data_IF_120370816478
#
_entry.id   IF_120370816478
#
_cell.length_a   1.000
_cell.length_b   1.000
_cell.length_c   1.000
_cell.angle_alpha   90.00
_cell.angle_beta   90.00
_cell.angle_gamma   90.00
#
_symmetry.space_group_name_H-M   'P 1'
#
loop_
_entity.id
_entity.type
_entity.pdbx_description
1 polymer ?
#
# COMPACT_ATOMS: atom_id res chain seq x y z
N UNK A 1 9.48 -1.85 -7.93
CA UNK A 1 9.02 -2.44 -6.45
C UNK A 1 8.83 -4.02 -6.00
N UNK A 2 9.14 -3.95 -5.18
CA UNK A 2 9.37 -5.82 -4.70
C UNK A 2 8.17 -6.63 -4.18
N UNK A 3 7.71 -7.52 -4.58
CA UNK A 3 6.72 -8.79 -4.11
C UNK A 3 5.83 -7.63 -2.41
N UNK A 4 6.99 -7.33 -1.46
CA UNK A 4 6.49 -7.39 -0.30
C UNK A 4 6.40 -5.82 0.07
N UNK A 5 6.79 -5.07 -0.71
CA UNK A 5 6.06 -3.38 -1.15
C UNK A 5 5.09 -3.15 -1.21
N UNK A 6 4.59 -4.31 -2.73
CA UNK A 6 3.31 -4.15 -3.08
C UNK A 6 1.96 -4.74 -2.05
N UNK A 7 2.46 -5.90 -1.59
CA UNK A 7 1.44 -6.53 -0.27
C UNK A 7 1.73 -5.39 0.67
N UNK A 8 2.21 -4.71 1.38
CA UNK A 8 2.26 -3.66 2.27
C UNK A 8 1.12 -2.37 1.52
N UNK A 9 1.71 -2.16 0.36
CA UNK A 9 0.66 -1.17 -0.27
C UNK A 9 -0.45 -1.43 -0.06
N UNK A 10 -0.78 -2.48 -0.73
CA UNK A 10 -2.31 -2.99 -1.32
C UNK A 10 -2.91 -2.98 0.53
N UNK A 11 -2.39 -3.97 1.28
CA UNK A 11 -3.40 -3.70 2.47
C UNK A 11 -3.38 -2.42 3.16
N UNK A 12 -2.03 -1.55 3.28
CA UNK A 12 -2.68 0.12 3.23
C UNK A 12 -3.65 0.51 2.65
N UNK A 13 -3.75 0.37 1.06
CA UNK A 13 -4.84 0.77 0.52
C UNK A 13 -6.48 0.50 0.91
N UNK A 14 -6.55 -0.85 1.65
CA UNK A 14 -7.48 -1.78 2.08
C UNK A 14 -8.01 -0.79 3.89
N UNK A 15 -7.26 0.25 3.66
CA UNK A 15 -7.37 1.14 5.10
C UNK A 15 -6.77 0.44 6.64
N UNK A 16 -5.77 -0.92 5.97
CA UNK A 16 -5.00 -1.45 6.96
C UNK A 16 -4.13 -0.26 7.51
N UNK A 17 -4.05 -0.46 9.10
CA UNK A 17 -2.91 0.16 10.05
C UNK A 17 -1.21 -0.47 9.85
N UNK A 18 -0.71 0.38 10.17
CA UNK A 18 1.12 -0.21 10.26
C UNK A 18 0.73 -1.13 11.03
N UNK A 19 0.34 -1.16 12.22
CA UNK A 19 0.91 -2.59 12.83
C UNK A 19 -0.06 -3.48 12.70
N UNK A 20 -1.19 -3.37 11.89
CA UNK A 20 -2.13 -4.45 11.73
C UNK A 20 -1.12 -5.37 10.47
N UNK A 21 -0.74 -4.73 9.84
CA UNK A 21 -0.25 -5.53 8.38
C UNK A 21 1.28 -5.78 9.08
N UNK A 22 1.79 -4.88 9.68
CA UNK A 22 2.91 -5.80 10.53
C UNK A 22 3.07 -7.18 11.15
N UNK A 23 1.71 -6.97 11.95
CA UNK A 23 1.06 -8.77 12.63
C UNK A 23 0.87 -9.64 11.71
N UNK A 24 -0.02 -9.30 10.37
CA UNK A 24 -0.15 -9.96 9.19
C UNK A 24 1.04 -10.39 8.26
N UNK A 25 2.11 -9.68 8.69
CA UNK A 25 3.40 -10.22 7.55
C UNK A 25 4.35 -10.77 8.66
N UNK A 26 4.04 -10.67 9.62
CA UNK A 26 4.94 -11.42 10.82
C UNK A 26 6.60 -10.19 10.43
N UNK A 27 6.09 -8.90 10.57
CA UNK A 27 7.10 -7.26 10.43
C UNK A 27 7.11 -7.01 11.29
N UNK A 28 8.54 -6.06 11.50
CA UNK A 28 8.26 -5.13 12.82
C UNK A 28 7.40 -3.89 11.99
N UNK A 29 6.94 -3.02 12.98
CA UNK A 29 6.18 -1.20 12.39
C UNK A 29 7.08 -0.68 11.58
N UNK A 30 8.50 -0.66 12.15
CA UNK A 30 8.93 0.25 11.37
C UNK A 30 9.68 -0.51 10.27
N UNK A 31 9.87 -1.62 9.56
CA UNK A 31 9.98 -2.04 8.84
C UNK A 31 9.01 -2.18 7.56
N UNK A 32 7.29 -2.18 8.05
CA UNK A 32 6.53 -1.81 6.90
C UNK A 32 6.57 -0.30 6.84
N UNK A 33 6.84 0.70 7.57
CA UNK A 33 7.03 1.82 7.62
C UNK A 33 8.04 2.39 6.20
N UNK A 34 9.16 1.88 6.41
CA UNK A 34 9.90 1.54 5.47
C UNK A 34 9.74 1.23 4.26
N UNK A 35 8.62 0.21 4.25
CA UNK A 35 8.36 -0.17 2.92
C UNK A 35 7.40 0.44 2.11
N UNK A 36 6.17 1.42 2.72
CA UNK A 36 5.43 2.11 2.61
C UNK A 36 5.87 3.03 2.33
N UNK A 37 7.33 3.93 2.81
CA UNK A 37 7.55 5.16 2.33
C UNK A 37 8.06 4.80 1.19
N UNK A 38 9.25 3.55 0.65
CA UNK A 38 9.60 3.34 -0.66
C UNK A 38 8.56 3.35 -1.43
N UNK A 39 7.56 2.50 -1.30
CA UNK A 39 6.42 2.64 -1.86
C UNK A 39 6.14 3.79 -2.74
N UNK A 40 5.08 4.60 -1.86
CA UNK A 40 4.76 5.71 -2.16
C UNK A 40 6.06 6.74 -2.89
N UNK A 41 7.34 6.42 -2.75
CA UNK A 41 8.30 7.07 -3.21
C UNK A 41 8.67 6.74 -4.32
N UNK A 42 7.98 5.44 -5.05
CA UNK A 42 8.20 4.77 -6.35
C UNK A 42 6.88 4.57 -7.44
N UNK A 43 5.66 5.30 -6.46
CA UNK A 43 4.58 5.02 -6.72
C UNK A 43 4.01 6.85 -7.50
N UNK A 44 5.39 7.31 -6.70
CA UNK A 44 4.94 9.15 -6.82
C UNK A 44 3.09 9.33 -5.74
N UNK A 45 3.17 8.38 -4.99
CA UNK A 45 1.97 8.75 -4.44
C UNK A 45 2.74 9.85 -2.41
N UNK A 46 1.70 10.59 -2.03
CA UNK A 46 1.74 10.76 -1.01
C UNK A 46 1.14 10.71 0.24
N UNK A 47 0.04 10.50 -0.34
CA UNK A 47 -1.14 9.67 0.92
C UNK A 47 -1.81 8.36 0.14
N UNK A 48 -2.42 7.76 1.73
CA UNK A 48 -2.88 6.07 1.92
C UNK A 48 -4.44 6.50 0.61
N UNK A 49 -4.89 7.67 0.70
CA UNK A 49 -5.95 7.32 -0.51
C UNK A 49 -5.63 7.93 -1.60
N UNK A 50 -4.40 8.37 -2.58
CA UNK A 50 -3.74 8.23 -3.61
C UNK A 50 -3.15 7.17 -3.69
N UNK A 51 -2.53 6.17 -2.90
CA UNK A 51 -2.08 4.97 -2.66
C UNK A 51 -3.15 4.40 -3.00
N UNK A 52 -4.68 4.15 -2.67
CA UNK A 52 -5.56 3.64 -3.09
C UNK A 52 -6.08 3.19 -4.94
N UNK A 53 -6.22 4.92 -5.08
CA UNK A 53 -6.38 5.42 -6.25
C UNK A 53 -5.52 5.20 -7.50
N UNK A 54 -4.07 5.14 -7.24
CA UNK A 54 -3.23 4.80 -8.10
C UNK A 54 -3.17 2.85 -8.07
N UNK A 55 -3.17 2.16 -6.93
CA UNK A 55 -3.63 1.01 -7.10
C UNK A 55 -4.68 0.24 -7.62
N UNK A 56 -5.90 1.10 -7.33
CA UNK A 56 -7.52 0.72 -8.13
C UNK A 56 -6.88 0.65 -9.55
N UNK A 57 -6.23 2.20 -10.10
CA UNK A 57 -5.90 2.23 -11.51
C UNK A 57 -5.05 1.15 -12.12
N UNK A 58 -4.29 0.37 -11.41
CA UNK A 58 -3.15 -0.80 -11.84
C UNK A 58 -4.08 -1.61 -11.59
N UNK A 59 -4.87 -1.92 -10.85
CA UNK A 59 -5.99 -2.94 -10.64
C UNK A 59 -6.74 -3.77 -11.14
N UNK A 60 -7.04 -3.09 -12.43
CA UNK A 60 -8.07 -3.23 -13.67
C UNK A 60 -9.29 -1.57 -13.29
N UNK A 61 -9.34 -1.00 -14.57
CA UNK A 61 -10.51 -0.23 -14.57
C UNK A 61 -11.59 -1.09 -15.08
N UNK A 62 -12.51 -1.75 -13.49
CA UNK A 62 -13.09 -2.35 -12.83
C UNK A 62 -14.13 -2.75 -12.00
N UNK A 63 -14.16 -1.27 -11.85
CA UNK A 63 -15.37 -0.59 -11.52
C UNK A 63 -15.41 0.95 -12.07
N UNK A 64 -16.25 1.64 -12.66
CA UNK A 64 -17.13 2.92 -12.43
C UNK A 64 -17.07 3.61 -11.78
N UNK A 65 -16.53 4.36 -11.53
CA UNK A 65 -17.61 5.54 -10.45
C UNK A 65 -18.62 5.72 -10.18
N UNK A 66 -18.71 6.61 -9.00
CA UNK A 66 -19.54 7.63 -8.51
C UNK A 66 -19.22 8.64 -7.67
#
# INVERSE_FOLDING_TARGET
MSRRELEVASRAASRARTKEIAQALGLSESTVSNQLHSAFRKLGVSSRDELREVLAELGLSGVSEH
#
